data_IF_994550310333
#
_entry.id   IF_994550310333
#
_cell.length_a   1.000
_cell.length_b   1.000
_cell.length_c   1.000
_cell.angle_alpha   90.00
_cell.angle_beta   90.00
_cell.angle_gamma   90.00
#
_symmetry.space_group_name_H-M   'P 1'
#
loop_
_entity.id
_entity.type
_entity.pdbx_description
1 polymer ?
#
# COMPACT_ATOMS: atom_id res chain seq x y z
N UNK A 1 0.61 18.77 -5.32
CA UNK A 1 0.99 17.34 -5.27
C UNK A 1 2.00 17.35 -4.09
N UNK A 2 2.35 16.08 -3.22
CA UNK A 2 3.38 15.50 -2.52
C UNK A 2 4.32 15.30 -3.13
N UNK A 3 5.31 15.16 -2.77
CA UNK A 3 6.84 14.40 -3.24
C UNK A 3 6.31 12.97 -3.18
N UNK A 4 5.51 12.44 -2.57
CA UNK A 4 5.15 10.87 -2.99
C UNK A 4 4.17 11.17 -4.12
N UNK A 5 3.21 11.51 -3.76
CA UNK A 5 2.23 11.51 -4.91
C UNK A 5 2.82 11.56 -6.42
N UNK A 6 4.00 12.80 -6.55
CA UNK A 6 4.74 12.98 -7.68
C UNK A 6 5.59 11.60 -8.26
N UNK A 7 6.11 11.10 -7.25
CA UNK A 7 7.44 9.84 -7.52
C UNK A 7 5.99 8.87 -7.93
N UNK A 8 4.74 8.66 -7.39
CA UNK A 8 3.46 7.52 -7.62
C UNK A 8 3.24 7.71 -9.00
N UNK A 9 3.15 8.92 -9.49
CA UNK A 9 2.27 9.77 -10.92
C UNK A 9 3.50 9.17 -12.03
N UNK A 10 5.33 9.68 -11.57
CA UNK A 10 6.08 9.43 -12.49
C UNK A 10 5.66 7.73 -12.74
N UNK A 11 5.94 6.69 -11.63
CA UNK A 11 6.05 5.16 -12.22
C UNK A 11 5.15 5.13 -12.82
N UNK A 12 3.77 5.78 -12.40
CA UNK A 12 2.90 5.12 -13.88
C UNK A 12 3.04 5.68 -14.83
N UNK A 13 3.41 6.80 -14.89
CA UNK A 13 3.62 7.39 -16.60
C UNK A 13 4.82 6.59 -17.09
N UNK A 14 5.40 5.83 -16.50
CA UNK A 14 6.57 5.38 -16.99
C UNK A 14 6.36 3.59 -17.26
N UNK A 15 4.45 3.36 -16.66
CA UNK A 15 3.90 1.82 -16.96
C UNK A 15 4.62 0.55 -15.95
N UNK A 16 5.62 1.51 -14.94
CA UNK A 16 6.32 0.41 -13.69
C UNK A 16 4.41 0.74 -12.91
N UNK A 17 4.36 -1.10 -12.69
CA UNK A 17 3.82 -1.62 -11.54
C UNK A 17 4.36 -1.22 -10.45
N UNK A 18 3.76 -0.80 -9.25
CA UNK A 18 4.16 -0.24 -8.19
C UNK A 18 2.95 -0.72 -7.16
N UNK A 19 3.90 -2.12 -5.94
CA UNK A 19 3.39 -2.47 -4.90
C UNK A 19 3.62 -1.70 -3.53
N UNK A 20 2.62 -0.81 -3.09
CA UNK A 20 2.42 -0.40 -2.15
C UNK A 20 2.22 -1.16 -0.37
N UNK A 21 3.71 -1.33 0.42
CA UNK A 21 3.37 -2.21 1.59
C UNK A 21 3.20 -1.21 2.47
N UNK A 22 2.30 -1.40 3.56
CA UNK A 22 1.89 -0.28 4.68
C UNK A 22 1.96 -1.54 5.68
N UNK A 23 3.24 -1.27 6.69
CA UNK A 23 3.46 -1.99 7.92
C UNK A 23 2.34 -1.13 8.60
N UNK A 24 1.70 -2.35 9.23
CA UNK A 24 0.69 -1.70 10.61
C UNK A 24 0.58 -2.77 11.45
N UNK A 25 1.00 -2.54 12.84
CA UNK A 25 0.28 -3.61 13.48
C UNK A 25 -1.05 -3.91 13.72
N UNK A 26 -1.98 -3.56 14.46
CA UNK A 26 -3.27 -3.49 14.72
C UNK A 26 -4.50 -2.18 13.95
N UNK A 27 -3.66 -1.30 13.60
CA UNK A 27 -4.28 -0.54 12.55
C UNK A 27 -4.96 -0.64 11.74
N UNK A 28 -5.19 -1.49 11.02
CA UNK A 28 -5.78 -1.60 9.95
C UNK A 28 -7.32 -2.04 10.32
N UNK A 29 -7.21 -3.15 11.16
CA UNK A 29 -8.18 -3.50 12.03
C UNK A 29 -9.13 -2.30 12.67
N UNK A 30 -8.44 -1.64 13.10
CA UNK A 30 -9.02 -0.52 13.91
C UNK A 30 -9.95 0.29 13.17
N UNK A 31 -9.15 1.02 11.80
CA UNK A 31 -9.68 1.28 10.59
C UNK A 31 -10.87 0.93 10.38
N UNK A 32 -11.18 0.18 9.86
CA UNK A 32 -12.24 -1.03 9.25
C UNK A 32 -13.13 -1.20 10.38
N UNK A 33 -12.93 -1.06 11.74
CA UNK A 33 -13.64 -0.97 13.11
C UNK A 33 -13.83 -0.13 13.87
N UNK A 34 -13.61 1.00 13.86
CA UNK A 34 -14.42 1.82 13.95
C UNK A 34 -13.55 3.37 13.42
N UNK A 35 -14.69 4.14 13.08
CA UNK A 35 -14.96 5.37 12.64
C UNK A 35 -14.14 6.82 13.46
N UNK A 36 -13.95 6.72 14.73
CA UNK A 36 -13.48 7.72 15.69
C UNK A 36 -11.78 7.57 16.03
N UNK A 37 -11.64 5.93 15.15
CA UNK A 37 -9.95 5.90 15.86
C UNK A 37 -8.65 6.74 15.07
N UNK A 38 -7.79 7.24 16.31
CA UNK A 38 -7.03 8.29 15.81
C UNK A 38 -5.85 7.49 16.85
N UNK A 39 -5.28 7.12 15.78
CA UNK A 39 -3.90 5.95 15.78
C UNK A 39 -2.51 7.54 16.55
N UNK A 40 -2.50 8.64 16.01
CA UNK A 40 -1.67 9.76 16.96
C UNK A 40 -2.52 10.68 16.86
N UNK A 41 -2.57 11.43 18.58
CA UNK A 41 -2.80 12.57 19.19
C UNK A 41 -1.79 13.65 18.32
N UNK A 42 -0.92 14.22 17.67
CA UNK A 42 -0.22 14.69 17.20
C UNK A 42 -0.75 15.16 16.15
N UNK A 43 -1.19 14.04 14.88
CA UNK A 43 -1.67 13.88 13.40
C UNK A 43 -3.19 14.63 13.40
N UNK A 44 -2.86 15.71 12.85
CA UNK A 44 -4.00 15.90 12.13
C UNK A 44 -5.05 15.17 11.10
N UNK A 45 -4.88 13.95 10.70
CA UNK A 45 -5.48 13.15 9.81
C UNK A 45 -5.89 11.87 10.73
N UNK A 46 -7.03 11.88 10.29
CA UNK A 46 -7.52 10.62 11.11
C UNK A 46 -6.87 9.30 10.33
N UNK A 47 -6.90 7.86 11.04
CA UNK A 47 -6.58 6.69 10.17
C UNK A 47 -7.54 6.51 8.95
N UNK A 48 -9.02 6.47 9.33
CA UNK A 48 -9.79 6.56 8.09
C UNK A 48 -9.79 7.44 6.70
N UNK A 49 -9.26 8.78 7.28
CA UNK A 49 -8.96 9.88 6.25
C UNK A 49 -7.27 9.47 5.56
N UNK A 50 -6.33 8.75 6.36
CA UNK A 50 -5.30 8.28 5.58
C UNK A 50 -5.59 6.87 4.72
N UNK A 51 -6.23 6.10 5.33
CA UNK A 51 -6.21 5.22 4.57
C UNK A 51 -6.82 5.69 3.27
N UNK A 52 -7.93 6.01 3.48
CA UNK A 52 -9.13 6.59 2.25
C UNK A 52 -8.12 7.50 1.15
N UNK A 53 -7.24 8.17 1.92
CA UNK A 53 -6.29 8.76 0.69
C UNK A 53 -5.76 7.37 -0.47
N UNK A 54 -4.96 6.47 0.49
CA UNK A 54 -4.08 5.58 0.10
C UNK A 54 -4.70 4.80 -1.06
N UNK A 55 -5.82 4.43 -0.61
CA UNK A 55 -7.09 3.61 -1.89
C UNK A 55 -6.88 4.78 -3.02
N UNK A 56 -8.06 5.97 -2.63
CA UNK A 56 -7.54 6.93 -3.66
C UNK A 56 -6.30 6.93 -4.93
N UNK A 57 -5.23 7.41 -4.14
CA UNK A 57 -3.68 6.85 -4.67
C UNK A 57 -3.60 5.67 -5.67
N UNK A 58 -4.54 4.67 -5.05
CA UNK A 58 -3.79 3.08 -5.53
C UNK A 58 -4.93 3.19 -6.61
N UNK A 59 -6.54 3.71 -6.59
CA UNK A 59 -6.68 3.76 -7.80
C UNK A 59 -6.54 4.23 -8.84
N UNK A 60 -5.83 5.61 -8.69
CA UNK A 60 -5.61 7.07 -9.87
C UNK A 60 -4.40 6.18 -10.28
N UNK A 61 -3.55 5.47 -9.71
CA UNK A 61 -1.96 5.36 -10.47
C UNK A 61 -1.80 3.99 -10.34
N UNK A 62 -2.94 2.93 -10.46
CA UNK A 62 -2.95 1.52 -10.40
C UNK A 62 -2.13 0.56 -9.52
N UNK A 63 -1.75 0.97 -8.37
CA UNK A 63 -0.98 0.35 -7.65
C UNK A 63 -1.99 -0.39 -6.60
N UNK A 64 -1.30 -1.72 -5.89
CA UNK A 64 -1.50 -2.49 -5.04
C UNK A 64 -1.02 -2.33 -3.68
N UNK A 65 -2.43 -2.02 -3.11
CA UNK A 65 -1.81 -1.79 -1.22
C UNK A 65 -1.81 -2.99 -0.65
N UNK A 66 -0.90 -3.29 -0.06
CA UNK A 66 -1.05 -4.88 0.43
C UNK A 66 -0.65 -4.07 2.76
N UNK A 67 -1.27 -4.68 3.26
CA UNK A 67 -1.23 -4.22 4.50
C UNK A 67 -0.93 -5.66 5.84
N UNK A 68 0.24 -5.40 6.32
CA UNK A 68 1.04 -5.99 6.76
C UNK A 68 1.38 -5.71 8.31
N UNK A 69 2.28 -6.69 9.19
CA UNK A 69 2.77 -6.15 10.03
C UNK A 69 4.06 -6.54 10.34
N UNK A 70 4.96 -5.94 11.47
CA UNK A 70 6.36 -6.15 11.11
C UNK A 70 6.69 -7.37 11.37
N UNK A 71 6.14 -8.30 11.77
CA UNK A 71 6.43 -9.90 11.57
C UNK A 71 6.54 -10.41 10.94
N UNK A 72 5.56 -10.45 9.33
CA UNK A 72 5.12 -10.53 8.38
C UNK A 72 5.41 -9.60 6.95
N UNK A 73 6.12 -9.11 7.26
CA UNK A 73 6.38 -7.92 6.43
C UNK A 73 7.72 -8.96 5.26
N UNK A 74 8.50 -9.61 5.74
CA UNK A 74 9.38 -9.83 4.89
C UNK A 74 9.01 -11.59 4.23
N UNK A 75 7.87 -12.29 4.72
CA UNK A 75 7.39 -12.98 4.05
C UNK A 75 6.40 -12.48 2.89
N UNK A 76 6.16 -11.42 3.15
CA UNK A 76 4.71 -11.15 2.36
C UNK A 76 5.39 -10.80 0.72
N UNK A 77 6.90 -9.32 1.23
CA UNK A 77 7.70 -8.92 -0.16
C UNK A 77 8.09 -10.55 -1.04
N UNK A 78 8.84 -10.92 -0.18
CA UNK A 78 9.06 -12.84 -0.65
C UNK A 78 8.08 -12.97 -1.75
N UNK A 79 7.09 -13.16 -1.13
CA UNK A 79 5.98 -13.95 -1.94
C UNK A 79 5.41 -13.44 -2.93
N UNK A 80 5.31 -11.74 -2.78
CA UNK A 80 4.85 -10.87 -3.83
C UNK A 80 5.83 -10.92 -4.87
N UNK A 81 7.03 -11.06 -4.61
CA UNK A 81 7.97 -11.01 -5.86
C UNK A 81 8.30 -12.60 -6.17
N UNK A 82 7.88 -13.81 -5.35
CA UNK A 82 8.02 -15.09 -6.03
C UNK A 82 6.74 -15.39 -7.46
N UNK A 83 5.43 -14.88 -6.50
CA UNK A 83 4.46 -14.99 -7.76
C UNK A 83 4.78 -14.42 -8.59
N UNK A 84 5.11 -13.28 -8.69
CA UNK A 84 4.94 -12.40 -10.01
C UNK A 84 6.29 -12.84 -10.94
N UNK A 85 7.13 -13.34 -10.36
CA UNK A 85 8.07 -13.57 -11.35
C UNK A 85 8.05 -15.06 -11.96
N UNK A 86 7.34 -15.63 -11.51
CA UNK A 86 6.64 -17.18 -11.37
C UNK A 86 5.49 -16.95 -12.57
N UNK A 87 4.79 -16.11 -12.50
CA UNK A 87 3.73 -16.04 -14.09
C UNK A 87 4.58 -15.18 -14.78
N UNK A 88 5.31 -14.06 -14.21
CA UNK A 88 6.05 -13.55 -15.81
C UNK A 88 6.72 -14.98 -16.70
N UNK A 89 7.48 -15.83 -15.93
CA UNK A 89 8.18 -16.89 -16.77
C UNK A 89 7.34 -17.70 -17.39
N UNK A 90 5.94 -18.14 -16.69
CA UNK A 90 4.95 -18.64 -17.54
C UNK A 90 4.46 -17.82 -18.80
N UNK A 91 4.64 -16.61 -18.66
CA UNK A 91 3.67 -15.52 -19.70
C UNK A 91 4.85 -15.69 -20.91
N UNK A 92 6.46 -16.20 -20.45
CA UNK A 92 7.44 -15.80 -21.49
C UNK A 92 7.38 -17.12 -22.38
N UNK A 93 7.19 -18.31 -21.66
CA UNK A 93 6.90 -19.80 -22.76
C UNK A 93 5.80 -19.76 -23.35
#
# INVERSE_FOLDING_TARGET
>A
LTRFERELKRAYEQGIKLHLLVEVSDMHSKILSSKHFRYDKASKVSPQSFYAMLHALAARYNITIWYTDKSNSARLIHDILYYHCREYLKGVE
#
